data_IF_555205950826
#
_entry.id   IF_555205950826
#
_cell.length_a   1.000
_cell.length_b   1.000
_cell.length_c   1.000
_cell.angle_alpha   90.00
_cell.angle_beta   90.00
_cell.angle_gamma   90.00
#
_symmetry.space_group_name_H-M   'P 1'
#
loop_
_entity.id
_entity.type
_entity.pdbx_description
1 polymer ?
#
# COMPACT_ATOMS: atom_id res chain seq x y z
N UNK A 1 -8.34 -0.76 -73.29
CA UNK A 1 -8.18 -1.35 -71.89
C UNK A 1 -7.02 -0.14 -71.08
N UNK A 2 -7.80 0.20 -70.35
CA UNK A 2 -7.65 0.41 -69.11
C UNK A 2 -6.86 0.39 -68.10
N UNK A 3 -6.64 1.26 -66.92
CA UNK A 3 -6.42 1.29 -65.62
C UNK A 3 -4.91 2.00 -65.78
N UNK A 4 -4.58 2.79 -64.44
CA UNK A 4 -5.21 3.27 -63.06
C UNK A 4 -4.45 4.88 -62.76
N UNK A 5 -4.47 5.37 -62.02
CA UNK A 5 -4.72 6.70 -61.17
C UNK A 5 -3.81 6.20 -60.37
N UNK A 6 -2.40 6.81 -59.48
CA UNK A 6 -2.45 6.73 -58.16
C UNK A 6 -0.55 6.87 -57.92
N UNK A 7 0.17 8.43 -58.16
CA UNK A 7 1.26 8.48 -57.49
C UNK A 7 1.48 9.13 -56.13
N UNK A 8 -0.03 9.28 -55.70
CA UNK A 8 -0.21 9.66 -53.87
C UNK A 8 0.38 9.21 -52.81
N UNK A 9 0.25 7.67 -52.54
CA UNK A 9 0.56 7.08 -52.11
C UNK A 9 1.72 6.41 -51.40
N UNK A 10 2.87 6.97 -51.69
CA UNK A 10 4.35 6.84 -51.81
C UNK A 10 5.10 7.95 -51.04
N UNK A 11 4.23 9.01 -50.92
CA UNK A 11 5.06 10.31 -50.08
C UNK A 11 4.30 9.95 -48.71
N UNK A 12 2.88 9.32 -48.62
CA UNK A 12 2.72 9.32 -47.01
C UNK A 12 3.39 7.84 -46.34
N UNK A 13 4.58 7.03 -46.77
CA UNK A 13 4.83 6.14 -46.53
C UNK A 13 6.69 6.38 -45.78
N UNK A 14 7.15 7.50 -46.82
CA UNK A 14 8.00 8.42 -46.61
C UNK A 14 8.20 9.02 -45.52
N UNK A 15 7.32 9.67 -44.90
CA UNK A 15 6.77 10.31 -43.92
C UNK A 15 6.89 9.43 -42.34
N UNK A 16 6.64 8.29 -42.56
CA UNK A 16 6.27 7.56 -40.79
C UNK A 16 7.47 7.06 -40.30
N UNK A 17 9.12 7.24 -41.27
CA UNK A 17 10.03 6.66 -41.02
C UNK A 17 10.68 7.92 -40.31
N UNK A 18 10.83 9.02 -40.19
CA UNK A 18 11.48 10.08 -40.10
C UNK A 18 11.20 10.27 -38.20
N UNK A 19 10.00 10.05 -37.91
CA UNK A 19 9.70 10.69 -36.38
C UNK A 19 10.82 9.28 -35.22
N UNK A 20 11.26 8.59 -35.16
CA UNK A 20 11.80 7.37 -34.37
C UNK A 20 13.52 8.00 -34.31
N UNK A 21 14.20 9.25 -34.30
CA UNK A 21 15.55 9.44 -34.10
C UNK A 21 15.19 11.08 -33.44
N UNK A 22 14.86 11.21 -32.37
CA UNK A 22 14.99 12.21 -31.49
C UNK A 22 14.35 11.73 -29.98
N UNK A 23 15.30 10.98 -30.06
CA UNK A 23 15.47 10.95 -28.26
C UNK A 23 15.83 11.99 -27.62
N UNK A 24 15.58 12.68 -26.15
CA UNK A 24 15.90 13.62 -26.27
C UNK A 24 16.78 13.02 -25.09
N UNK A 25 18.05 13.22 -24.75
CA UNK A 25 18.94 12.94 -23.77
C UNK A 25 18.61 14.42 -22.86
N UNK A 26 17.84 13.67 -22.07
CA UNK A 26 17.60 15.07 -20.74
C UNK A 26 19.18 14.90 -20.33
N UNK A 27 19.63 16.26 -20.27
CA UNK A 27 21.07 16.55 -19.66
C UNK A 27 20.22 16.32 -18.01
N UNK A 28 21.09 15.20 -17.14
CA UNK A 28 21.11 15.13 -16.01
C UNK A 28 22.16 16.66 -15.72
N UNK A 29 21.51 17.64 -15.25
CA UNK A 29 22.14 18.36 -14.13
C UNK A 29 22.22 18.22 -12.69
N UNK A 30 23.52 17.61 -12.34
CA UNK A 30 23.83 17.19 -11.24
C UNK A 30 23.59 18.41 -10.02
N UNK A 31 22.56 18.02 -10.02
CA UNK A 31 21.88 18.51 -8.60
C UNK A 31 23.26 18.42 -7.40
N UNK A 32 23.70 20.18 -6.82
CA UNK A 32 24.30 19.65 -5.68
C UNK A 32 23.90 19.01 -4.55
N UNK A 33 24.62 18.38 -3.73
CA UNK A 33 24.44 17.61 -2.92
C UNK A 33 23.50 18.43 -2.15
N UNK A 34 22.03 17.90 -1.06
CA UNK A 34 22.03 18.92 -0.31
C UNK A 34 22.63 18.61 0.88
N UNK A 35 23.24 19.70 1.92
CA UNK A 35 23.94 19.48 2.85
C UNK A 35 22.72 18.80 4.13
N UNK A 36 23.48 18.03 4.60
CA UNK A 36 22.92 16.95 5.35
C UNK A 36 22.07 17.64 6.72
N UNK A 37 21.11 17.57 6.44
CA UNK A 37 20.22 17.64 7.72
C UNK A 37 20.63 16.66 8.28
N UNK A 38 20.79 16.87 9.44
CA UNK A 38 20.63 15.98 11.11
C UNK A 38 19.81 15.59 11.34
N UNK A 39 19.28 14.28 10.90
CA UNK A 39 18.44 13.83 11.21
C UNK A 39 18.00 13.33 12.58
N UNK A 40 17.19 13.76 12.96
CA UNK A 40 16.91 13.65 14.24
C UNK A 40 16.83 12.32 14.49
N UNK A 41 16.88 11.72 15.48
CA UNK A 41 17.09 9.72 15.65
C UNK A 41 16.02 9.73 15.75
N UNK A 42 15.53 8.77 14.53
CA UNK A 42 14.22 8.37 14.57
C UNK A 42 14.10 7.59 15.31
N UNK A 43 13.36 7.54 16.50
CA UNK A 43 12.62 6.66 17.04
C UNK A 43 12.39 5.41 16.93
N UNK A 44 13.19 4.13 16.98
CA UNK A 44 12.93 3.02 16.41
C UNK A 44 11.70 2.45 17.40
N UNK A 45 10.99 2.20 16.53
CA UNK A 45 9.13 1.99 17.67
C UNK A 45 9.83 -0.10 17.60
N UNK A 46 10.53 -0.01 19.10
CA UNK A 46 10.51 -1.34 19.51
C UNK A 46 9.33 -1.47 20.40
N UNK A 47 8.63 -2.98 20.10
CA UNK A 47 7.77 -3.39 20.67
C UNK A 47 8.40 -4.59 21.74
N UNK A 48 7.80 -3.86 23.35
CA UNK A 48 8.56 -4.66 24.22
C UNK A 48 7.01 -5.89 24.68
N UNK A 49 7.81 -7.05 24.05
CA UNK A 49 6.90 -8.15 24.45
C UNK A 49 6.63 -8.57 26.00
N UNK A 50 7.16 -7.90 26.63
CA UNK A 50 7.21 -8.37 28.38
C UNK A 50 5.92 -7.49 29.12
N UNK A 51 5.98 -6.18 28.39
CA UNK A 51 4.62 -5.63 28.46
C UNK A 51 3.14 -6.18 27.97
N UNK A 52 3.71 -6.93 26.83
CA UNK A 52 2.05 -7.29 25.79
C UNK A 52 1.31 -8.60 26.45
N UNK A 53 2.52 -9.52 27.06
CA UNK A 53 2.17 -10.55 27.89
C UNK A 53 1.91 -10.80 29.59
N UNK A 54 2.00 -9.66 30.10
CA UNK A 54 1.77 -9.12 31.37
C UNK A 54 -0.01 -10.04 31.41
N UNK A 55 -0.20 -10.40 32.11
CA UNK A 55 -1.67 -11.00 32.49
C UNK A 55 -2.65 -9.69 32.88
N UNK A 56 -3.53 -9.57 32.12
CA UNK A 56 -4.65 -8.47 32.62
C UNK A 56 -5.78 -9.31 33.76
N UNK A 57 -5.73 -8.07 34.79
CA UNK A 57 -6.33 -8.34 35.63
C UNK A 57 -7.60 -7.30 35.76
N UNK A 58 -8.70 -7.10 35.97
CA UNK A 58 -10.10 -6.47 36.16
C UNK A 58 -10.82 -6.82 34.46
N UNK A 59 -11.70 -7.38 34.80
CA UNK A 59 -13.24 -7.37 33.82
C UNK A 59 -13.72 -6.00 33.29
N UNK A 60 -14.25 -5.31 33.66
CA UNK A 60 -14.94 -4.09 33.62
C UNK A 60 -13.93 -3.08 33.65
N UNK A 61 -13.81 -2.79 35.38
CA UNK A 61 -12.96 -1.60 35.46
C UNK A 61 -11.49 -1.08 34.38
N UNK A 62 -10.93 -2.54 34.35
CA UNK A 62 -9.46 -3.06 33.68
C UNK A 62 -9.63 -2.07 32.01
N UNK A 63 -11.12 -2.76 31.47
CA UNK A 63 -11.49 -2.29 30.26
C UNK A 63 -11.51 -1.62 30.04
N UNK A 64 -12.14 -0.51 30.66
CA UNK A 64 -12.20 0.61 30.80
C UNK A 64 -10.93 1.92 30.60
N UNK A 65 -10.46 1.38 31.73
CA UNK A 65 -8.61 1.77 32.03
C UNK A 65 -7.91 1.53 30.49
N UNK A 66 -7.65 0.35 29.99
CA UNK A 66 -7.01 0.44 28.86
C UNK A 66 -7.88 0.86 27.42
N UNK A 67 -9.36 0.88 27.46
CA UNK A 67 -9.61 1.65 26.11
C UNK A 67 -9.39 -0.06 25.28
N UNK A 68 -9.60 -0.74 25.37
CA UNK A 68 -9.55 -1.88 24.33
C UNK A 68 -9.87 -3.30 25.51
N UNK A 69 -10.75 -4.04 24.22
CA UNK A 69 -11.17 -5.39 25.00
C UNK A 69 -10.76 -6.26 23.72
N UNK A 70 -10.45 -7.59 24.75
CA UNK A 70 -9.76 -8.59 24.18
C UNK A 70 -10.73 -9.89 24.12
N UNK A 71 -11.12 -10.07 22.97
CA UNK A 71 -12.31 -11.67 22.91
C UNK A 71 -11.45 -12.78 22.38
N UNK A 72 -11.54 -13.79 23.28
CA UNK A 72 -11.65 -15.02 23.02
C UNK A 72 -11.70 -15.75 22.09
N UNK A 73 -11.59 -16.24 21.17
CA UNK A 73 -12.43 -17.09 19.57
C UNK A 73 -11.28 -18.41 19.00
N UNK A 74 -12.17 -19.18 18.25
CA UNK A 74 -11.47 -19.85 18.07
C UNK A 74 -11.09 -19.53 16.44
N UNK A 75 -9.85 -19.77 15.90
CA UNK A 75 -9.59 -19.12 14.87
C UNK A 75 -10.25 -20.39 13.87
N UNK A 76 -11.06 -20.15 13.27
CA UNK A 76 -12.16 -20.40 12.04
C UNK A 76 -12.68 -20.14 11.13
N UNK A 77 -12.92 -19.95 9.66
CA UNK A 77 -13.62 -19.50 8.72
C UNK A 77 -14.82 -19.19 9.39
N UNK A 78 -15.68 -19.69 10.24
CA UNK A 78 -16.89 -18.97 10.76
C UNK A 78 -17.06 -18.22 12.18
N UNK A 79 -16.12 -18.42 13.00
CA UNK A 79 -16.06 -17.33 13.64
C UNK A 79 -14.85 -16.73 13.88
N UNK A 80 -13.47 -16.64 13.31
CA UNK A 80 -12.33 -15.60 13.26
C UNK A 80 -11.08 -16.13 11.89
N UNK A 81 -11.31 -15.43 11.52
CA UNK A 81 -10.00 -15.46 10.03
C UNK A 81 -9.54 -14.14 9.63
N UNK A 82 -8.92 -14.01 9.29
CA UNK A 82 -7.17 -12.96 8.60
C UNK A 82 -7.57 -13.20 7.54
N UNK A 83 -8.07 -12.37 5.89
CA UNK A 83 -8.04 -12.93 4.80
C UNK A 83 -7.07 -11.38 3.68
N UNK A 84 -5.99 -11.76 3.79
CA UNK A 84 -5.55 -10.44 3.16
C UNK A 84 -5.06 -9.29 4.32
N UNK A 85 -5.14 -9.20 5.28
CA UNK A 85 -5.13 -8.41 6.42
C UNK A 85 -6.46 -7.94 6.91
N UNK A 86 -7.78 -8.63 6.38
CA UNK A 86 -8.99 -8.06 6.74
C UNK A 86 -9.23 -9.22 7.55
N UNK A 87 -10.10 -9.00 8.62
CA UNK A 87 -10.59 -9.63 9.48
C UNK A 87 -11.89 -9.96 9.25
N UNK A 88 -12.37 -11.22 9.72
CA UNK A 88 -13.49 -12.19 8.95
C UNK A 88 -14.05 -12.44 10.30
N UNK A 89 -15.50 -12.95 10.56
CA UNK A 89 -16.25 -13.68 11.15
C UNK A 89 -17.64 -13.13 12.56
N UNK A 90 -18.28 -14.26 12.62
CA UNK A 90 -18.78 -14.32 13.79
C UNK A 90 -18.66 -13.38 14.65
N UNK A 91 -17.58 -13.88 15.44
CA UNK A 91 -17.05 -13.56 17.04
C UNK A 91 -16.43 -11.95 16.28
N UNK A 92 -15.69 -12.33 15.43
CA UNK A 92 -15.37 -10.56 14.80
C UNK A 92 -16.53 -9.55 14.68
N UNK A 93 -17.38 -10.06 13.72
CA UNK A 93 -18.27 -8.82 13.87
C UNK A 93 -18.82 -8.54 14.81
N UNK A 94 -19.62 -9.49 15.80
CA UNK A 94 -20.30 -8.94 17.19
C UNK A 94 -19.45 -8.64 17.97
N UNK A 95 -18.09 -8.77 18.39
CA UNK A 95 -17.15 -7.73 18.93
C UNK A 95 -17.28 -6.92 18.51
N UNK A 96 -17.00 -6.07 17.07
CA UNK A 96 -16.79 -5.51 16.74
C UNK A 96 -18.05 -4.29 17.09
N UNK A 97 -19.74 -4.79 16.62
CA UNK A 97 -20.66 -4.15 16.96
C UNK A 97 -21.03 -4.14 18.67
N UNK A 98 -20.44 -4.61 19.50
CA UNK A 98 -20.38 -4.16 20.45
C UNK A 98 -19.89 -3.08 21.39
N UNK A 99 -18.79 -2.67 20.72
CA UNK A 99 -17.68 -1.71 20.61
C UNK A 99 -18.51 -0.51 20.01
N UNK A 100 -19.00 -0.23 18.81
CA UNK A 100 -19.55 0.72 18.13
C UNK A 100 -21.03 1.57 18.74
#
# INVERSE_FOLDING_TARGET
MSLTSTPTRYVLLAALVGTLACAPTATHAQAKPPAKAEAKPAKTLTIDLTEIQKPWTGDLDGMIKRHTIRVLTVYSKTFYTVDKGVQRGAAFDAGRLFVE
#
